data_IF_475626343004
#
_entry.id   IF_475626343004
#
_cell.length_a   1.000
_cell.length_b   1.000
_cell.length_c   1.000
_cell.angle_alpha   90.00
_cell.angle_beta   90.00
_cell.angle_gamma   90.00
#
_symmetry.space_group_name_H-M   'P 1'
#
loop_
_entity.id
_entity.type
_entity.pdbx_description
1 polymer ?
#
# COMPACT_ATOMS: atom_id res chain seq x y z
N UNK A 1 48.23 -28.87 -8.17
CA UNK A 1 47.31 -28.95 -9.65
C UNK A 1 46.19 -28.50 -8.74
N UNK A 2 45.35 -27.88 -9.41
CA UNK A 2 43.85 -26.60 -8.98
C UNK A 2 42.85 -28.06 -9.03
N UNK A 3 43.49 -28.85 -10.11
CA UNK A 3 42.18 -29.94 -10.87
C UNK A 3 42.52 -31.11 -10.40
N UNK A 4 41.85 -31.57 -9.52
CA UNK A 4 41.97 -33.61 -8.98
C UNK A 4 40.76 -34.48 -9.77
N UNK A 5 41.44 -35.27 -9.92
CA UNK A 5 40.30 -36.96 -10.96
C UNK A 5 40.16 -37.31 -9.68
N UNK A 6 39.01 -38.04 -9.26
CA UNK A 6 38.15 -38.70 -8.80
C UNK A 6 37.26 -39.33 -9.21
N UNK A 7 37.35 -40.57 -8.34
CA UNK A 7 36.65 -41.83 -8.80
C UNK A 7 35.40 -42.03 -7.98
N UNK A 8 34.17 -42.20 -8.62
CA UNK A 8 32.80 -42.09 -8.08
C UNK A 8 31.91 -43.49 -8.48
N UNK A 9 31.27 -44.20 -7.48
CA UNK A 9 30.92 -45.44 -8.14
C UNK A 9 29.43 -45.33 -8.86
N UNK A 10 29.16 -44.05 -8.73
CA UNK A 10 27.89 -43.17 -9.73
C UNK A 10 27.91 -42.47 -10.36
N UNK A 11 28.41 -42.24 -11.56
CA UNK A 11 28.72 -40.55 -12.38
C UNK A 11 27.01 -40.45 -12.72
N UNK A 12 26.92 -39.32 -12.62
CA UNK A 12 25.43 -38.56 -13.13
C UNK A 12 25.84 -38.09 -14.50
N UNK A 13 25.06 -37.94 -15.35
CA UNK A 13 24.78 -37.56 -16.73
C UNK A 13 25.09 -35.72 -17.14
N UNK A 14 25.23 -35.55 -18.13
CA UNK A 14 24.51 -34.44 -18.34
C UNK A 14 23.54 -33.68 -17.96
N UNK A 15 22.51 -34.29 -18.01
CA UNK A 15 21.23 -34.00 -17.36
C UNK A 15 21.33 -33.79 -15.98
N UNK A 16 22.40 -34.28 -15.21
CA UNK A 16 22.40 -34.45 -13.97
C UNK A 16 21.67 -35.62 -12.73
N UNK A 17 21.30 -36.72 -13.67
CA UNK A 17 20.55 -37.87 -13.23
C UNK A 17 21.96 -38.66 -13.00
N UNK A 18 22.16 -40.04 -11.99
CA UNK A 18 22.33 -40.80 -11.59
C UNK A 18 22.51 -42.08 -12.86
N UNK A 19 23.54 -42.37 -13.40
CA UNK A 19 23.70 -43.11 -14.64
C UNK A 19 23.47 -44.90 -14.00
N UNK A 20 24.14 -45.12 -12.80
CA UNK A 20 24.03 -46.48 -12.14
C UNK A 20 25.82 -46.67 -12.50
N UNK A 21 26.45 -46.33 -12.92
CA UNK A 21 27.98 -46.37 -13.68
C UNK A 21 28.70 -45.61 -13.26
N UNK A 22 29.80 -46.27 -12.52
CA UNK A 22 31.26 -45.90 -12.24
C UNK A 22 32.04 -45.06 -13.11
N UNK A 23 32.56 -43.80 -12.62
CA UNK A 23 33.73 -42.67 -13.47
C UNK A 23 34.15 -42.27 -12.92
N UNK A 24 35.36 -41.28 -13.65
CA UNK A 24 35.98 -39.99 -13.62
C UNK A 24 34.92 -39.02 -13.35
N UNK A 25 35.10 -38.33 -11.92
CA UNK A 25 35.00 -36.72 -12.20
C UNK A 25 36.19 -35.74 -11.75
N UNK A 26 35.66 -34.59 -12.36
CA UNK A 26 36.86 -33.56 -11.41
C UNK A 26 36.92 -32.16 -10.72
N UNK A 27 37.39 -32.57 -9.65
CA UNK A 27 37.10 -31.57 -8.71
C UNK A 27 38.11 -29.98 -8.64
N UNK A 28 37.85 -29.06 -8.70
CA UNK A 28 38.39 -28.08 -8.61
C UNK A 28 38.42 -27.07 -7.37
N UNK A 29 39.75 -27.09 -6.96
CA UNK A 29 40.48 -26.46 -5.83
C UNK A 29 41.70 -25.39 -5.94
N UNK A 30 40.91 -24.06 -6.06
CA UNK A 30 42.12 -23.54 -5.87
C UNK A 30 42.70 -22.62 -4.73
N UNK A 31 43.94 -22.28 -4.22
CA UNK A 31 44.27 -21.84 -3.50
C UNK A 31 44.39 -20.22 -3.52
N UNK A 32 44.34 -19.40 -3.09
CA UNK A 32 44.00 -18.18 -2.78
C UNK A 32 44.43 -17.21 -1.34
N UNK A 33 45.64 -16.08 -1.80
CA UNK A 33 45.74 -15.03 -0.50
C UNK A 33 44.85 -14.00 -0.56
N UNK A 34 43.93 -13.52 0.63
CA UNK A 34 43.08 -12.93 0.72
C UNK A 34 43.84 -11.60 1.12
N UNK A 35 43.44 -10.10 0.55
CA UNK A 35 44.10 -9.26 0.54
C UNK A 35 44.66 -8.62 2.52
N UNK A 36 43.91 -9.34 3.33
CA UNK A 36 44.49 -9.65 4.66
C UNK A 36 46.08 -10.22 4.72
N UNK A 37 46.28 -11.18 3.52
CA UNK A 37 47.38 -12.10 4.28
C UNK A 37 46.82 -13.22 4.37
N UNK A 38 45.72 -13.73 4.63
CA UNK A 38 45.16 -14.76 5.15
C UNK A 38 45.16 -15.93 3.70
N UNK A 39 45.24 -17.26 3.69
CA UNK A 39 45.50 -18.26 3.02
C UNK A 39 44.21 -18.92 2.77
N UNK A 40 43.32 -18.39 1.89
CA UNK A 40 41.93 -19.10 1.27
C UNK A 40 41.79 -20.33 -0.05
N UNK A 41 40.88 -21.24 0.18
CA UNK A 41 40.60 -22.43 -0.84
C UNK A 41 39.40 -22.19 -1.54
N UNK A 42 39.26 -21.55 -2.89
CA UNK A 42 38.04 -22.53 -3.42
C UNK A 42 37.88 -23.65 -3.81
N UNK A 43 36.83 -24.25 -3.47
CA UNK A 43 36.28 -25.50 -3.73
C UNK A 43 35.11 -25.70 -4.65
N UNK A 44 34.90 -26.47 -5.88
CA UNK A 44 33.93 -27.28 -6.35
C UNK A 44 34.14 -28.38 -7.21
N UNK A 45 33.40 -29.14 -7.02
CA UNK A 45 33.70 -30.89 -6.90
C UNK A 45 32.04 -31.34 -7.93
N UNK A 46 33.09 -32.23 -8.63
CA UNK A 46 31.83 -33.25 -9.77
C UNK A 46 31.74 -32.35 -11.57
N UNK A 47 32.84 -31.67 -11.47
CA UNK A 47 33.01 -31.59 -12.83
C UNK A 47 32.88 -33.08 -14.41
N UNK A 48 31.87 -32.92 -15.32
CA UNK A 48 31.99 -34.15 -15.70
C UNK A 48 33.01 -34.64 -16.78
N UNK A 49 33.74 -33.44 -17.25
CA UNK A 49 34.71 -33.63 -18.00
C UNK A 49 36.36 -32.74 -17.34
N UNK A 50 37.33 -33.06 -17.57
CA UNK A 50 38.74 -32.25 -17.31
C UNK A 50 38.56 -30.82 -17.96
N UNK A 51 37.99 -30.95 -19.30
CA UNK A 51 37.53 -29.61 -19.76
C UNK A 51 37.06 -28.57 -19.38
N UNK A 52 35.95 -28.56 -18.95
CA UNK A 52 34.83 -28.24 -18.02
C UNK A 52 35.79 -27.69 -16.58
N UNK A 53 36.70 -28.61 -16.36
CA UNK A 53 36.98 -28.25 -14.88
C UNK A 53 38.41 -27.21 -14.68
N UNK A 54 38.59 -27.54 -15.98
CA UNK A 54 39.91 -26.41 -16.34
C UNK A 54 39.60 -24.72 -17.02
N UNK A 55 38.52 -25.61 -17.42
CA UNK A 55 37.77 -23.86 -17.96
C UNK A 55 37.03 -23.03 -16.95
N UNK A 56 36.52 -24.04 -15.66
CA UNK A 56 36.07 -23.01 -14.75
C UNK A 56 37.08 -22.92 -13.82
N UNK A 57 38.49 -23.36 -13.33
CA UNK A 57 39.65 -23.28 -12.81
C UNK A 57 40.53 -21.53 -13.75
N UNK A 58 40.20 -21.68 -14.75
CA UNK A 58 41.05 -20.44 -14.60
C UNK A 58 40.08 -19.45 -15.23
N UNK A 59 38.45 -19.48 -14.97
CA UNK A 59 37.31 -18.55 -14.71
C UNK A 59 37.72 -18.21 -12.94
N UNK A 60 37.72 -19.00 -12.25
CA UNK A 60 38.07 -18.51 -11.18
C UNK A 60 39.20 -17.81 -10.58
N UNK A 61 40.48 -18.25 -11.36
CA UNK A 61 41.75 -17.79 -10.97
C UNK A 61 41.44 -16.09 -11.59
N UNK A 62 40.94 -15.72 -13.01
CA UNK A 62 40.63 -14.71 -12.93
C UNK A 62 39.82 -13.64 -12.09
N UNK A 63 38.92 -14.53 -11.75
CA UNK A 63 38.23 -13.48 -10.45
C UNK A 63 38.94 -13.30 -9.22
N UNK A 64 39.65 -13.88 -8.93
CA UNK A 64 40.54 -14.60 -7.84
C UNK A 64 41.74 -13.42 -7.90
N UNK A 65 42.33 -13.11 -9.00
CA UNK A 65 43.18 -12.35 -9.12
C UNK A 65 42.67 -10.56 -9.39
N UNK A 66 41.10 -9.96 -9.67
CA UNK A 66 40.58 -9.10 -9.66
C UNK A 66 40.49 -8.84 -7.54
N UNK A 67 41.02 -7.65 -7.58
CA UNK A 67 41.15 -6.92 -6.34
C UNK A 67 40.12 -6.48 -5.30
N UNK A 68 38.57 -6.66 -6.50
CA UNK A 68 37.34 -6.51 -5.55
C UNK A 68 36.59 -7.77 -5.58
N UNK A 69 37.33 -8.84 -6.01
CA UNK A 69 36.77 -10.16 -5.19
C UNK A 69 36.46 -10.67 -4.03
N UNK A 70 38.03 -10.83 -3.40
CA UNK A 70 37.99 -11.13 -2.47
C UNK A 70 37.36 -10.42 -1.25
N UNK A 71 37.88 -8.69 -1.31
CA UNK A 71 36.98 -7.99 -0.14
C UNK A 71 35.71 -7.98 -0.58
N UNK A 72 34.90 -8.35 -1.39
CA UNK A 72 33.57 -8.16 -1.54
C UNK A 72 33.13 -9.90 -1.08
N UNK A 73 33.87 -10.84 -0.95
CA UNK A 73 33.42 -12.20 -0.19
C UNK A 73 33.30 -12.27 1.00
N UNK A 74 35.01 -11.54 1.54
CA UNK A 74 34.99 -10.89 2.93
C UNK A 74 34.18 -10.44 3.77
N UNK A 75 33.85 -9.43 3.30
CA UNK A 75 32.45 -8.43 3.55
C UNK A 75 31.01 -8.80 3.68
N UNK A 76 30.85 -9.56 2.87
CA UNK A 76 29.75 -10.67 2.73
C UNK A 76 29.40 -11.27 3.72
N UNK A 77 30.53 -12.05 4.01
CA UNK A 77 30.47 -13.34 5.15
C UNK A 77 29.87 -12.44 6.51
N UNK A 78 30.58 -10.96 6.49
CA UNK A 78 29.88 -10.57 8.09
C UNK A 78 29.60 -9.79 7.88
N UNK A 79 28.61 -9.54 7.06
CA UNK A 79 27.24 -8.58 6.61
C UNK A 79 25.99 -8.99 7.52
N UNK A 80 25.79 -7.55 8.12
CA UNK A 80 24.39 -8.95 9.18
C UNK A 80 23.00 -8.54 8.39
N UNK A 81 21.90 -8.95 8.94
CA UNK A 81 20.73 -8.69 8.73
C UNK A 81 20.70 -7.31 8.69
N UNK A 82 21.06 -6.31 9.76
CA UNK A 82 20.72 -5.06 9.87
C UNK A 82 21.45 -4.26 8.43
N UNK A 83 22.86 -4.43 8.35
CA UNK A 83 23.67 -3.87 7.43
C UNK A 83 23.42 -3.66 6.04
N UNK A 84 22.60 -5.34 6.15
CA UNK A 84 22.13 -5.62 4.69
C UNK A 84 20.61 -4.38 4.19
N UNK A 85 20.08 -4.82 5.38
CA UNK A 85 18.57 -4.10 5.35
C UNK A 85 18.69 -2.68 5.15
N UNK A 86 19.60 -1.77 5.60
CA UNK A 86 19.73 -0.65 5.85
C UNK A 86 20.53 0.18 4.32
N UNK A 87 21.66 -0.34 3.81
CA UNK A 87 22.23 -0.80 2.36
C UNK A 87 20.93 -0.76 1.48
N UNK A 88 20.18 -2.03 1.28
CA UNK A 88 18.77 -2.26 0.81
C UNK A 88 18.03 -1.47 0.46
N UNK A 89 17.47 -0.99 1.60
CA UNK A 89 16.61 0.41 1.46
C UNK A 89 16.82 1.83 0.76
N UNK A 90 18.10 1.60 1.45
CA UNK A 90 18.86 3.39 0.82
C UNK A 90 19.42 3.00 -0.99
N UNK A 91 19.87 2.07 -1.31
CA UNK A 91 20.44 1.82 -2.55
C UNK A 91 18.99 1.34 -3.44
N UNK A 92 18.11 0.33 -3.37
CA UNK A 92 17.20 -0.13 -4.06
C UNK A 92 15.94 0.81 -3.59
N UNK A 93 15.23 0.45 -2.56
CA UNK A 93 13.94 1.24 -2.13
C UNK A 93 13.95 2.35 -2.60
N UNK A 94 14.79 3.21 -2.05
CA UNK A 94 14.50 4.79 -2.39
C UNK A 94 14.85 5.17 -3.86
N UNK A 95 15.27 4.18 -4.81
CA UNK A 95 15.28 4.67 -6.27
C UNK A 95 14.16 4.25 -6.84
N UNK A 96 13.98 2.84 -6.69
CA UNK A 96 13.02 2.37 -7.44
C UNK A 96 11.14 2.26 -6.60
N UNK A 97 11.16 2.54 -5.38
CA UNK A 97 10.12 2.75 -4.79
C UNK A 97 9.25 4.33 -5.10
N UNK A 98 7.97 4.56 -4.37
CA UNK A 98 7.47 5.32 -4.70
C UNK A 98 7.87 5.91 -2.63
N UNK A 99 8.25 7.38 -2.51
CA UNK A 99 8.72 7.66 -1.37
C UNK A 99 7.45 7.25 -0.29
N UNK A 100 6.41 6.88 -0.27
CA UNK A 100 5.52 6.23 0.90
C UNK A 100 6.05 4.38 1.04
N UNK A 101 6.09 4.08 0.13
CA UNK A 101 6.45 2.52 -0.02
C UNK A 101 8.10 2.53 1.11
N UNK A 102 9.17 3.54 0.11
CA UNK A 102 10.31 3.26 1.20
C UNK A 102 10.28 3.87 2.64
N UNK A 103 9.42 5.05 2.94
CA UNK A 103 9.35 5.38 4.29
C UNK A 103 8.78 4.29 5.03
N UNK A 104 7.81 3.23 4.45
CA UNK A 104 7.21 1.88 4.94
C UNK A 104 7.91 1.33 5.73
N UNK A 105 8.67 0.68 4.07
CA UNK A 105 9.80 -0.14 4.43
C UNK A 105 10.81 0.49 5.15
N UNK A 106 11.56 1.29 5.36
CA UNK A 106 12.80 1.90 6.40
C UNK A 106 11.86 1.85 7.92
N UNK A 107 10.68 1.83 8.06
CA UNK A 107 10.30 2.15 9.33
C UNK A 107 9.85 0.85 9.77
N UNK A 108 9.40 -0.16 8.95
CA UNK A 108 9.28 -1.23 9.32
C UNK A 108 10.45 -2.12 9.58
N UNK A 109 11.68 -2.07 8.65
CA UNK A 109 12.92 -2.71 9.18
C UNK A 109 13.22 -2.25 9.85
N UNK A 110 13.16 -1.06 10.57
CA UNK A 110 13.49 -0.57 11.96
C UNK A 110 13.07 -1.02 13.41
N UNK A 111 11.76 -0.98 12.96
CA UNK A 111 10.86 -1.07 14.46
C UNK A 111 10.14 -2.70 14.40
N UNK A 112 10.23 -3.46 13.35
CA UNK A 112 9.87 -4.59 13.41
C UNK A 112 10.91 -5.41 12.77
N UNK A 113 12.04 -5.36 12.29
CA UNK A 113 12.63 -6.30 12.29
C UNK A 113 13.88 -6.22 12.73
N UNK A 114 14.73 -5.16 12.52
CA UNK A 114 16.20 -5.17 13.41
C UNK A 114 16.19 -5.69 14.48
N UNK A 115 15.27 -5.29 15.57
CA UNK A 115 15.55 -5.20 16.99
C UNK A 115 15.44 -6.74 17.23
N UNK A 116 15.07 -7.92 15.98
CA UNK A 116 15.11 -9.16 16.72
C UNK A 116 15.60 -10.05 15.87
N UNK A 117 16.28 -9.87 15.04
CA UNK A 117 17.15 -10.59 13.66
C UNK A 117 18.30 -9.88 13.46
N UNK A 118 18.52 -8.70 13.22
CA UNK A 118 19.54 -7.79 12.83
C UNK A 118 20.87 -8.08 13.04
N UNK A 119 21.13 -8.55 14.18
CA UNK A 119 22.34 -8.92 14.02
C UNK A 119 23.08 -10.25 14.07
N UNK A 120 22.28 -10.59 13.32
CA UNK A 120 22.58 -12.63 12.77
C UNK A 120 23.22 -12.21 11.42
N UNK A 121 24.55 -12.79 11.32
CA UNK A 121 25.18 -12.93 10.04
C UNK A 121 23.83 -12.97 8.41
N UNK A 122 23.83 -12.60 7.58
CA UNK A 122 22.98 -12.75 6.53
C UNK A 122 22.59 -13.97 6.40
N UNK A 123 23.98 -14.93 6.11
CA UNK A 123 24.16 -15.93 5.57
C UNK A 123 23.68 -16.82 6.46
N UNK A 124 23.53 -16.96 7.59
CA UNK A 124 23.52 -17.64 8.52
C UNK A 124 21.75 -17.48 9.11
N UNK A 125 21.13 -16.58 8.39
CA UNK A 125 19.66 -15.97 8.55
C UNK A 125 18.87 -17.61 8.31
N UNK A 126 18.21 -17.88 9.80
CA UNK A 126 17.54 -19.32 9.86
C UNK A 126 15.86 -18.77 9.45
N UNK A 127 15.03 -19.92 9.17
CA UNK A 127 13.85 -19.83 9.41
C UNK A 127 13.30 -19.71 10.58
N UNK A 128 13.98 -20.46 11.19
CA UNK A 128 13.25 -20.24 12.57
C UNK A 128 13.37 -19.54 13.55
N UNK A 129 14.73 -18.55 12.65
CA UNK A 129 14.96 -17.06 13.68
C UNK A 129 13.89 -16.27 12.85
N UNK A 130 13.50 -16.12 11.94
CA UNK A 130 12.37 -15.23 11.46
C UNK A 130 11.20 -16.09 12.44
N UNK A 131 11.04 -17.31 12.15
CA UNK A 131 9.33 -17.84 12.82
C UNK A 131 9.50 -16.95 14.28
N UNK A 132 10.21 -16.86 15.11
CA UNK A 132 10.53 -16.69 16.26
C UNK A 132 10.71 -15.08 16.63
N UNK A 133 10.50 -14.28 15.45
CA UNK A 133 11.01 -12.79 15.14
C UNK A 133 9.08 -12.48 14.99
N UNK A 134 8.63 -13.60 14.46
CA UNK A 134 6.94 -13.26 14.14
C UNK A 134 6.09 -13.38 15.31
N UNK A 135 6.43 -14.53 16.47
CA UNK A 135 5.94 -14.56 17.78
C UNK A 135 6.27 -13.51 18.34
N UNK A 136 7.63 -13.28 18.60
CA UNK A 136 7.81 -11.90 19.43
C UNK A 136 7.40 -10.61 19.17
N UNK A 137 6.58 -10.82 17.98
CA UNK A 137 6.46 -9.30 17.08
C UNK A 137 4.72 -9.83 18.18
N UNK A 138 4.31 -10.53 18.01
CA UNK A 138 2.66 -10.98 18.19
C UNK A 138 2.07 -10.94 19.60
N UNK A 139 3.59 -11.54 20.62
CA UNK A 139 3.27 -11.26 22.05
C UNK A 139 3.61 -10.40 22.92
N UNK A 140 4.20 -9.39 21.77
CA UNK A 140 4.22 -7.88 22.07
C UNK A 140 2.68 -7.28 22.15
N UNK A 141 2.20 -8.01 21.52
CA UNK A 141 -0.11 -7.73 21.29
C UNK A 141 0.30 -6.75 20.09
N UNK A 142 1.32 -6.72 19.29
CA UNK A 142 1.04 -6.35 18.23
C UNK A 142 -0.22 -7.33 16.93
N UNK A 143 -0.50 -6.41 16.19
CA UNK A 143 -1.61 -7.05 15.29
C UNK A 143 -0.88 -8.12 14.37
N UNK A 144 -1.43 -9.06 13.96
CA UNK A 144 -1.49 -10.12 13.26
C UNK A 144 -0.74 -9.29 11.51
N UNK A 145 -1.07 -8.49 11.24
CA UNK A 145 -1.34 -7.91 10.27
C UNK A 145 0.17 -6.94 10.05
N UNK A 146 0.89 -6.36 11.65
CA UNK A 146 1.88 -5.81 11.61
C UNK A 146 3.08 -7.04 11.03
N UNK A 147 3.20 -8.12 11.78
CA UNK A 147 3.97 -9.11 11.67
C UNK A 147 4.03 -10.11 10.13
N UNK A 148 2.62 -9.79 9.25
CA UNK A 148 2.58 -9.81 7.49
C UNK A 148 3.03 -9.20 6.84
N UNK A 149 3.12 -7.58 7.49
CA UNK A 149 3.85 -6.58 6.70
C UNK A 149 5.55 -7.19 7.15
N UNK A 150 5.68 -6.95 8.59
CA UNK A 150 6.86 -7.57 8.53
C UNK A 150 7.81 -8.70 7.42
N UNK A 151 6.90 -9.40 7.43
CA UNK A 151 7.29 -10.57 6.61
C UNK A 151 7.43 -10.27 5.15
N UNK A 152 6.72 -9.27 4.69
CA UNK A 152 6.50 -9.03 3.04
C UNK A 152 7.61 -8.40 2.74
N UNK A 153 8.23 -7.32 3.78
CA UNK A 153 9.30 -6.27 3.77
C UNK A 153 10.90 -6.99 3.20
N UNK A 154 10.39 -8.28 4.34
CA UNK A 154 11.84 -9.30 4.50
C UNK A 154 12.02 -10.12 3.49
N UNK A 155 11.08 -10.35 3.20
CA UNK A 155 10.79 -11.50 2.24
C UNK A 155 11.13 -10.35 0.58
N UNK A 156 11.02 -9.67 0.62
CA UNK A 156 11.39 -8.58 -0.65
C UNK A 156 13.03 -8.76 -0.49
N UNK A 157 13.05 -8.29 0.61
CA UNK A 157 14.72 -7.60 0.63
C UNK A 157 15.63 -9.22 0.24
N UNK A 158 15.32 -9.99 1.20
CA UNK A 158 15.60 -11.53 0.94
C UNK A 158 15.77 -11.89 -0.48
N UNK A 159 14.63 -11.74 -1.09
CA UNK A 159 14.72 -12.35 -2.59
C UNK A 159 15.73 -11.29 -3.46
N UNK A 160 15.89 -10.01 -3.00
CA UNK A 160 16.97 -9.47 -3.95
C UNK A 160 18.63 -10.42 -3.53
N UNK A 161 18.85 -10.47 -2.09
CA UNK A 161 20.17 -10.50 -1.41
C UNK A 161 20.15 -11.86 -2.23
N UNK A 162 19.38 -12.79 -2.26
CA UNK A 162 19.21 -14.38 -3.26
C UNK A 162 19.60 -14.30 -4.59
N UNK A 163 19.15 -13.38 -5.13
CA UNK A 163 19.62 -13.01 -7.23
C UNK A 163 20.94 -12.37 -7.07
N UNK A 164 21.09 -11.58 -6.08
CA UNK A 164 22.60 -11.07 -6.09
C UNK A 164 23.56 -12.45 -5.54
N UNK A 165 23.01 -13.31 -4.96
CA UNK A 165 24.42 -14.55 -4.34
C UNK A 165 24.56 -14.51 -2.90
N UNK A 166 24.20 -13.76 -2.18
CA UNK A 166 24.51 -13.11 -0.88
C UNK A 166 24.07 -14.27 0.02
N UNK A 167 22.79 -15.02 -0.30
CA UNK A 167 22.17 -15.76 0.44
C UNK A 167 21.63 -17.38 -0.74
N UNK A 168 21.74 -18.35 -0.69
CA UNK A 168 21.06 -19.26 -0.69
C UNK A 168 19.16 -19.60 -0.88
N UNK A 169 19.08 -19.22 0.13
CA UNK A 169 17.64 -19.49 0.64
C UNK A 169 16.98 -18.32 0.78
N UNK A 170 15.79 -17.72 0.85
CA UNK A 170 15.03 -17.25 1.50
C UNK A 170 14.28 -17.10 2.53
N UNK A 171 14.80 -16.95 3.81
CA UNK A 171 14.16 -17.38 5.00
C UNK A 171 13.11 -16.86 5.21
N UNK A 172 12.78 -15.99 5.04
CA UNK A 172 11.09 -15.00 5.46
C UNK A 172 9.95 -15.97 4.28
N UNK A 173 10.64 -16.59 3.31
CA UNK A 173 9.77 -17.03 2.55
C UNK A 173 9.25 -18.37 3.02
N UNK A 174 10.16 -19.37 3.75
CA UNK A 174 10.18 -20.77 4.00
C UNK A 174 9.91 -21.03 5.51
N UNK A 175 9.68 -19.72 6.25
CA UNK A 175 8.29 -20.02 7.19
C UNK A 175 7.61 -20.76 7.72
N UNK A 176 7.14 -21.10 8.51
CA UNK A 176 5.71 -21.92 8.82
C UNK A 176 5.05 -20.95 9.26
N UNK A 177 5.03 -20.02 9.97
CA UNK A 177 4.12 -18.69 10.66
C UNK A 177 2.80 -18.56 9.75
N UNK A 178 1.79 -18.92 10.19
CA UNK A 178 0.70 -18.38 9.68
C UNK A 178 -0.49 -17.50 10.26
N UNK A 179 -0.39 -15.88 9.59
CA UNK A 179 -0.91 -15.24 10.40
C UNK A 179 -2.31 -15.36 10.17
N UNK A 180 -3.17 -14.97 11.48
CA UNK A 180 -4.83 -15.01 11.14
C UNK A 180 -5.16 -14.53 10.53
N UNK A 181 -6.46 -14.16 10.27
CA UNK A 181 -7.24 -13.65 9.29
C UNK A 181 -6.82 -11.97 10.67
N UNK A 182 -7.12 -10.67 9.87
CA UNK A 182 -6.96 -9.19 10.61
C UNK A 182 -8.15 -9.28 11.23
N UNK A 183 -8.52 -8.12 11.64
CA UNK A 183 -9.84 -7.63 12.07
C UNK A 183 -10.42 -7.71 11.58
N UNK A 184 -12.08 -7.43 11.21
CA UNK A 184 -13.03 -7.54 10.23
C UNK A 184 -13.35 -6.68 9.87
N UNK A 185 -13.32 -5.86 8.80
CA UNK A 185 -13.70 -4.55 8.03
C UNK A 185 -15.33 -4.57 8.52
N UNK A 186 -14.99 -3.38 9.09
CA UNK A 186 -16.11 -2.63 9.40
C UNK A 186 -17.32 -2.73 8.58
N UNK A 187 -18.68 -2.74 8.79
CA UNK A 187 -19.30 -2.85 7.26
C UNK A 187 -19.81 -1.54 6.93
N UNK A 188 -20.23 -1.19 5.84
CA UNK A 188 -20.28 -0.13 4.93
C UNK A 188 -21.39 0.44 5.56
N UNK A 189 -21.45 2.09 5.69
CA UNK A 189 -22.79 2.27 5.93
C UNK A 189 -23.85 2.51 4.87
N UNK A 190 -25.09 2.19 5.20
CA UNK A 190 -26.03 2.31 4.44
C UNK A 190 -26.41 3.75 3.97
N UNK A 191 -27.30 3.92 2.46
CA UNK A 191 -27.03 5.50 2.22
C UNK A 191 -27.82 6.07 2.86
N UNK A 192 -28.36 5.68 3.88
CA UNK A 192 -29.25 6.88 5.24
C UNK A 192 -27.82 6.85 6.37
N UNK A 193 -27.50 6.01 6.38
CA UNK A 193 -25.67 6.48 7.56
C UNK A 193 -25.00 7.70 6.69
N UNK A 194 -24.88 7.33 5.85
CA UNK A 194 -24.11 8.06 4.92
C UNK A 194 -24.92 9.78 4.96
N UNK A 195 -26.33 9.90 4.19
CA UNK A 195 -26.85 11.15 4.72
C UNK A 195 -27.03 11.67 5.65
N UNK A 196 -27.48 10.66 6.91
CA UNK A 196 -27.00 11.05 8.51
C UNK A 196 -25.64 12.07 8.69
N UNK A 197 -24.72 11.42 8.21
CA UNK A 197 -23.26 12.16 8.38
C UNK A 197 -23.26 13.24 7.94
N UNK A 198 -23.55 13.50 6.56
CA UNK A 198 -23.24 14.64 5.62
C UNK A 198 -24.11 15.95 5.82
N UNK A 199 -25.44 15.75 6.72
CA UNK A 199 -26.23 16.58 7.22
C UNK A 199 -25.91 17.36 8.68
N UNK A 200 -25.08 15.64 9.44
CA UNK A 200 -24.76 16.36 10.53
C UNK A 200 -23.37 17.39 10.57
N UNK A 201 -22.85 17.74 9.53
CA UNK A 201 -21.01 17.78 9.10
C UNK A 201 -21.42 19.03 8.27
N UNK A 202 -22.84 19.55 7.79
CA UNK A 202 -23.14 20.50 6.64
C UNK A 202 -22.47 21.48 7.04
N UNK A 203 -22.00 22.54 6.63
CA UNK A 203 -21.34 23.70 6.84
C UNK A 203 -20.33 23.83 7.54
N UNK A 204 -19.79 22.49 8.28
CA UNK A 204 -18.77 22.55 8.69
C UNK A 204 -17.49 22.32 7.76
N UNK A 205 -15.70 22.20 8.19
CA UNK A 205 -14.69 21.68 6.98
C UNK A 205 -14.94 20.16 6.72
N UNK A 206 -15.44 19.88 7.33
CA UNK A 206 -15.50 17.98 7.11
C UNK A 206 -16.87 17.85 5.72
N UNK A 207 -17.60 19.33 5.41
CA UNK A 207 -18.50 18.70 5.03
C UNK A 207 -18.01 17.86 3.07
N UNK A 208 -17.15 18.62 2.52
CA UNK A 208 -16.51 18.62 1.09
C UNK A 208 -15.81 17.47 1.34
N UNK A 209 -14.67 16.94 2.41
CA UNK A 209 -13.88 15.85 2.17
C UNK A 209 -15.29 14.44 2.47
N UNK A 210 -16.21 14.53 3.27
CA UNK A 210 -16.80 13.60 3.35
C UNK A 210 -17.74 13.16 2.26
N UNK A 211 -18.27 14.32 1.09
CA UNK A 211 -18.86 14.34 0.11
C UNK A 211 -17.89 13.51 -0.75
N UNK A 212 -17.21 13.91 -1.10
CA UNK A 212 -16.06 13.35 -1.83
C UNK A 212 -15.69 11.91 -1.63
N UNK A 213 -15.52 11.36 -0.33
CA UNK A 213 -15.41 10.08 -0.01
C UNK A 213 -16.53 9.14 0.19
N UNK A 214 -17.78 10.02 0.91
CA UNK A 214 -19.22 9.22 0.47
C UNK A 214 -19.78 8.60 -0.32
N UNK A 215 -20.06 10.08 -1.37
CA UNK A 215 -20.22 10.41 -2.24
C UNK A 215 -19.65 9.17 -3.95
N UNK A 216 -18.64 9.93 -4.20
CA UNK A 216 -17.52 9.56 -4.60
C UNK A 216 -16.36 8.49 -4.54
N UNK A 217 -16.22 7.74 -3.53
CA UNK A 217 -15.48 7.07 -3.13
C UNK A 217 -14.07 7.60 -3.07
N UNK A 218 -13.67 8.57 -3.30
CA UNK A 218 -12.51 9.17 -3.67
C UNK A 218 -11.03 9.00 -2.39
N UNK A 219 -10.12 8.54 -2.79
CA UNK A 219 -8.82 8.69 -1.62
C UNK A 219 -8.62 9.82 -1.11
N UNK A 220 -8.37 9.74 -0.09
CA UNK A 220 -8.36 10.65 1.00
C UNK A 220 -6.73 11.58 0.12
N UNK A 221 -5.79 11.16 -0.46
CA UNK A 221 -4.93 11.81 -0.43
C UNK A 221 -5.40 12.79 -2.45
N UNK A 222 -6.84 11.78 -2.69
CA UNK A 222 -7.45 12.57 -4.19
C UNK A 222 -8.00 13.77 -3.45
N UNK A 223 -8.98 13.65 -2.47
CA UNK A 223 -9.73 14.53 -1.90
C UNK A 223 -8.62 15.87 -1.34
N UNK A 224 -7.91 15.68 -1.00
CA UNK A 224 -6.53 16.72 -0.32
C UNK A 224 -6.12 17.11 -1.51
N UNK A 225 -6.14 16.77 -2.60
CA UNK A 225 -5.30 17.49 -4.00
C UNK A 225 -6.00 17.63 -5.23
N UNK A 226 -7.05 17.84 -5.17
CA UNK A 226 -8.07 17.94 -5.69
C UNK A 226 -8.11 19.41 -5.63
N UNK A 227 -8.01 20.05 -7.13
CA UNK A 227 -7.85 21.48 -7.44
C UNK A 227 -9.39 21.94 -7.98
N UNK A 228 -9.60 23.11 -8.16
CA UNK A 228 -10.79 23.66 -8.54
C UNK A 228 -10.41 24.08 -10.27
N UNK A 229 -9.07 24.23 -10.46
CA UNK A 229 -8.80 24.25 -12.32
C UNK A 229 -9.17 22.48 -12.77
N UNK A 230 -9.47 21.69 -11.99
CA UNK A 230 -9.55 20.15 -12.51
C UNK A 230 -10.99 20.40 -11.75
N UNK A 231 -12.01 21.12 -11.50
CA UNK A 231 -13.23 21.20 -11.34
C UNK A 231 -13.79 22.01 -12.40
N UNK A 232 -14.89 21.48 -12.85
CA UNK A 232 -15.82 22.51 -14.05
C UNK A 232 -16.97 22.46 -13.68
N UNK A 233 -17.54 23.65 -13.27
CA UNK A 233 -18.93 23.48 -12.66
C UNK A 233 -20.00 23.91 -13.50
N UNK A 234 -19.90 24.37 -14.64
CA UNK A 234 -20.35 25.08 -16.24
C UNK A 234 -20.89 23.68 -16.74
N UNK A 235 -19.90 22.66 -17.13
CA UNK A 235 -20.18 21.41 -18.10
C UNK A 235 -20.50 20.36 -16.90
N UNK A 236 -20.16 20.37 -15.31
CA UNK A 236 -20.81 19.55 -14.48
C UNK A 236 -19.88 18.22 -14.17
N UNK A 237 -18.39 18.58 -15.00
CA UNK A 237 -17.46 17.75 -14.81
C UNK A 237 -16.22 18.03 -13.87
N UNK A 238 -15.59 17.06 -12.51
CA UNK A 238 -14.07 17.01 -12.38
C UNK A 238 -13.05 15.78 -12.40
N UNK A 239 -11.66 16.58 -12.72
CA UNK A 239 -10.82 15.60 -13.06
C UNK A 239 -9.81 15.15 -11.61
N UNK A 240 -9.73 14.13 -11.36
CA UNK A 240 -9.19 13.51 -10.27
C UNK A 240 -7.66 12.94 -11.12
N UNK A 241 -6.78 14.33 -11.36
CA UNK A 241 -5.58 13.63 -12.00
C UNK A 241 -4.65 14.03 -11.27
N UNK A 242 -4.33 13.90 -9.87
CA UNK A 242 -3.38 14.44 -8.88
C UNK A 242 -3.73 14.14 -7.51
N UNK A 243 -2.73 14.31 -6.79
CA UNK A 243 -3.34 13.62 -5.20
C UNK A 243 -1.75 14.76 -4.39
N UNK A 244 -2.48 15.18 -3.10
CA UNK A 244 -1.59 15.55 -2.50
C UNK A 244 -0.30 14.67 -2.14
N UNK A 245 0.86 15.16 -1.86
CA UNK A 245 1.82 14.13 -1.71
C UNK A 245 1.80 14.03 -0.14
N UNK A 246 2.54 12.42 -0.15
CA UNK A 246 2.35 11.89 1.14
C UNK A 246 2.96 12.54 2.27
N UNK A 247 4.20 13.06 2.73
CA UNK A 247 4.53 13.91 3.45
C UNK A 247 4.32 15.50 2.99
N UNK A 248 3.13 16.51 3.67
CA UNK A 248 3.07 17.79 3.76
C UNK A 248 3.48 17.95 5.25
N UNK A 249 4.89 18.36 5.13
CA UNK A 249 5.11 19.22 6.67
C UNK A 249 3.82 20.22 6.95
N UNK A 250 3.60 19.86 8.60
CA UNK A 250 2.32 20.23 9.47
C UNK A 250 2.25 21.76 9.14
N UNK A 251 3.07 22.53 9.10
CA UNK A 251 3.04 24.17 8.60
C UNK A 251 3.14 24.63 7.40
N UNK A 252 3.11 23.51 6.49
CA UNK A 252 3.05 23.88 4.65
C UNK A 252 2.04 25.00 4.65
N UNK A 253 2.42 26.02 4.05
CA UNK A 253 1.61 26.94 3.79
C UNK A 253 1.14 26.80 2.37
N UNK A 254 2.36 26.73 1.74
CA UNK A 254 2.18 26.23 0.02
C UNK A 254 2.45 25.20 -0.51
N UNK A 255 1.84 24.31 -1.37
CA UNK A 255 1.99 23.07 -2.02
C UNK A 255 3.49 23.53 -3.64
N UNK A 256 4.14 23.10 -3.15
CA UNK A 256 5.05 23.40 -4.74
C UNK A 256 4.97 21.90 -5.55
N UNK A 257 4.49 21.24 -5.09
CA UNK A 257 4.30 20.27 -6.46
C UNK A 257 3.00 19.22 -6.02
N UNK A 258 2.44 18.92 -6.76
CA UNK A 258 1.35 17.78 -6.56
C UNK A 258 1.96 16.26 -6.95
N UNK A 259 1.55 14.98 -6.28
CA UNK A 259 2.08 13.83 -6.80
C UNK A 259 0.89 13.11 -7.77
N UNK A 260 1.20 12.47 -8.83
CA UNK A 260 0.24 11.49 -9.95
C UNK A 260 -0.56 11.32 -8.93
N UNK A 261 -1.75 10.28 -9.44
CA UNK A 261 -2.26 9.39 -8.40
C UNK A 261 -2.12 7.99 -8.67
N UNK A 262 -2.20 7.36 -7.43
CA UNK A 262 -1.58 5.86 -7.21
C UNK A 262 -2.63 5.01 -8.43
N UNK A 263 -3.44 5.40 -8.78
CA UNK A 263 -3.95 4.56 -9.93
C UNK A 263 -4.35 5.82 -11.39
N UNK A 264 -4.47 5.07 -12.72
CA UNK A 264 -4.83 6.03 -13.52
C UNK A 264 -5.55 7.41 -13.47
N UNK A 265 -5.67 8.43 -13.84
CA UNK A 265 -6.66 9.58 -13.86
C UNK A 265 -8.05 9.49 -14.23
N UNK A 266 -8.95 10.06 -13.91
CA UNK A 266 -10.18 9.96 -14.08
C UNK A 266 -11.48 11.00 -14.10
N UNK A 267 -11.95 10.87 -15.07
CA UNK A 267 -12.99 12.09 -15.53
C UNK A 267 -14.36 11.97 -14.90
N UNK A 268 -14.91 12.55 -13.59
CA UNK A 268 -16.06 12.27 -13.14
C UNK A 268 -17.13 13.37 -13.15
N UNK A 269 -18.40 13.07 -13.57
CA UNK A 269 -19.49 13.67 -13.30
C UNK A 269 -20.18 14.39 -11.83
N UNK A 270 -20.41 15.62 -11.96
CA UNK A 270 -20.64 16.58 -10.44
C UNK A 270 -22.55 16.30 -11.12
N UNK A 271 -22.80 15.43 -10.22
CA UNK A 271 -24.69 15.11 -10.50
C UNK A 271 -25.42 16.46 -9.65
N UNK A 272 -26.34 16.74 -9.93
CA UNK A 272 -27.36 17.10 -9.47
C UNK A 272 -27.26 17.35 -7.99
N UNK A 273 -27.02 16.11 -6.90
CA UNK A 273 -27.17 16.15 -5.90
C UNK A 273 -26.08 16.63 -4.68
N UNK A 274 -24.53 16.46 -6.04
CA UNK A 274 -23.38 16.87 -5.46
C UNK A 274 -23.15 18.25 -5.71
N UNK A 275 -23.89 18.77 -6.62
CA UNK A 275 -23.20 20.36 -7.18
C UNK A 275 -23.60 21.47 -6.21
N UNK A 276 -24.73 21.25 -5.50
CA UNK A 276 -24.71 22.24 -4.32
C UNK A 276 -23.76 22.16 -3.08
N UNK A 277 -22.91 21.09 -3.09
CA UNK A 277 -21.73 20.63 -2.25
C UNK A 277 -20.65 21.37 -2.87
N UNK A 278 -20.21 21.64 -3.94
CA UNK A 278 -18.94 22.44 -4.83
C UNK A 278 -19.33 23.97 -4.33
N UNK A 279 -20.68 24.27 -5.06
CA UNK A 279 -20.95 25.57 -4.68
C UNK A 279 -20.82 26.59 -3.54
N UNK A 280 -21.33 25.53 -2.51
CA UNK A 280 -20.93 26.13 -1.13
C UNK A 280 -19.67 26.16 -0.67
N UNK A 281 -18.70 25.31 -0.84
CA UNK A 281 -17.10 25.20 -0.86
C UNK A 281 -16.74 26.35 -1.70
N UNK A 282 -16.73 26.67 -2.83
CA UNK A 282 -16.29 27.49 -3.08
C UNK A 282 -16.53 28.82 -2.52
N UNK A 283 -18.28 29.06 -2.20
CA UNK A 283 -18.60 30.13 -1.82
C UNK A 283 -18.00 30.66 -0.58
N UNK A 284 -17.65 29.50 0.46
CA UNK A 284 -16.94 29.60 1.92
C UNK A 284 -15.55 30.10 1.31
N UNK A 285 -15.08 29.21 0.50
CA UNK A 285 -13.35 29.65 0.11
C UNK A 285 -13.52 31.08 0.02
N UNK A 286 -14.53 31.78 -1.20
CA UNK A 286 -14.21 33.34 -1.29
C UNK A 286 -14.82 34.39 -0.34
N UNK A 287 -15.17 33.59 0.91
CA UNK A 287 -15.82 34.21 1.81
C UNK A 287 -14.63 33.99 3.34
N UNK A 288 -13.65 33.26 3.08
CA UNK A 288 -12.22 32.93 4.38
C UNK A 288 -11.68 34.10 3.31
N UNK A 289 -11.39 34.16 2.10
CA UNK A 289 -10.44 35.36 1.25
C UNK A 289 -10.74 36.67 1.96
N UNK A 290 -11.96 36.72 1.38
CA UNK A 290 -12.72 38.20 1.84
C UNK A 290 -12.20 38.83 3.19
N UNK A 291 -12.75 37.39 4.10
CA UNK A 291 -12.12 37.56 5.69
C UNK A 291 -10.83 38.32 6.00
N UNK A 292 -10.08 37.04 5.27
CA UNK A 292 -8.44 36.93 5.46
C UNK A 292 -7.94 38.83 4.79
N UNK A 293 -8.26 39.05 4.06
CA UNK A 293 -8.31 40.55 3.31
C UNK A 293 -8.24 41.85 4.28
N UNK A 294 -9.59 41.79 4.85
CA UNK A 294 -10.45 42.95 5.66
C UNK A 294 -9.66 42.78 7.15
N UNK A 295 -9.14 41.61 7.43
CA UNK A 295 -8.73 41.23 8.56
C UNK A 295 -6.98 41.71 8.70
N UNK A 296 -6.46 41.73 7.53
CA UNK A 296 -5.24 41.76 7.27
C UNK A 296 -4.27 40.73 7.45
N UNK A 297 -4.99 39.46 7.43
CA UNK A 297 -4.22 38.43 7.56
C UNK A 297 -3.64 37.74 6.40
N UNK A 298 -2.66 37.07 6.42
CA UNK A 298 -2.29 35.98 5.00
C UNK A 298 -3.04 35.20 4.63
N UNK A 299 -3.24 34.98 3.28
CA UNK A 299 -4.33 34.02 2.51
C UNK A 299 -3.51 33.31 1.55
N UNK A 300 -3.36 31.87 1.70
CA UNK A 300 -2.65 31.24 0.82
C UNK A 300 -3.03 30.49 0.01
N UNK A 301 -3.23 30.93 -1.19
CA UNK A 301 -3.95 30.64 -2.42
C UNK A 301 -3.49 29.31 -2.87
N UNK A 302 -3.66 27.91 -2.75
CA UNK A 302 -3.23 26.82 -3.47
C UNK A 302 -4.39 25.97 -4.44
N UNK A 303 -5.46 26.53 -4.98
CA UNK A 303 -6.28 26.33 -5.54
C UNK A 303 -6.84 24.57 -5.20
N UNK A 304 -6.81 24.71 -4.14
CA UNK A 304 -7.25 23.33 -3.81
C UNK A 304 -8.72 22.98 -2.96
N UNK A 305 -9.61 22.59 -3.58
CA UNK A 305 -10.67 22.58 -3.16
C UNK A 305 -10.96 22.45 -1.83
N UNK A 306 -10.30 21.13 -0.59
CA UNK A 306 -10.37 20.97 0.60
C UNK A 306 -9.31 21.60 1.12
N UNK A 307 -9.22 22.88 1.74
CA UNK A 307 -8.14 23.81 2.45
C UNK A 307 -8.65 24.44 3.75
N UNK A 308 -7.82 24.90 4.24
CA UNK A 308 -7.76 25.13 5.76
C UNK A 308 -8.31 26.47 5.47
N UNK A 309 -9.10 27.41 6.42
CA UNK A 309 -9.84 28.61 6.52
C UNK A 309 -8.83 30.04 6.07
N UNK A 310 -7.67 29.63 6.24
CA UNK A 310 -6.42 30.59 5.31
C UNK A 310 -5.69 30.27 3.94
N UNK A 311 -6.27 29.35 3.50
CA UNK A 311 -6.42 28.60 2.02
C UNK A 311 -5.04 27.34 2.05
N UNK A 312 -4.14 27.43 3.57
CA UNK A 312 -3.03 26.93 3.23
C UNK A 312 -3.67 24.72 3.18
N UNK A 313 -2.63 24.07 3.07
CA UNK A 313 -3.35 22.60 2.50
C UNK A 313 -3.59 22.18 4.00
N UNK A 314 -4.30 20.94 4.39
CA UNK A 314 -4.47 20.47 4.81
C UNK A 314 -3.67 19.25 5.23
N UNK A 315 -3.24 19.07 6.53
CA UNK A 315 -2.31 17.84 7.05
C UNK A 315 -2.81 16.17 7.03
N UNK A 316 -2.28 15.85 5.86
CA UNK A 316 -2.64 14.58 5.79
C UNK A 316 -3.13 13.13 6.38
N UNK A 317 -2.52 13.70 8.11
CA UNK A 317 -2.78 12.76 8.85
C UNK A 317 -4.09 13.60 9.36
N UNK A 318 -5.25 14.94 8.88
CA UNK A 318 -5.79 15.59 9.88
C UNK A 318 -7.06 14.41 9.37
N UNK A 319 -7.44 14.58 8.23
CA UNK A 319 -8.32 13.53 8.21
C UNK A 319 -8.86 12.00 8.91
N UNK A 320 -7.45 11.52 8.70
CA UNK A 320 -7.39 9.89 9.51
C UNK A 320 -7.01 10.14 10.78
N UNK A 321 -6.84 11.24 12.06
CA UNK A 321 -7.13 11.05 13.02
C UNK A 321 -8.14 11.87 13.74
N UNK A 322 -8.73 12.62 13.05
CA UNK A 322 -9.73 13.53 13.41
C UNK A 322 -11.00 12.72 13.01
N UNK A 323 -11.62 12.13 11.94
CA UNK A 323 -13.00 11.40 11.47
C UNK A 323 -12.87 10.42 12.46
N UNK A 324 -11.90 9.74 12.95
CA UNK A 324 -12.91 8.63 14.09
C UNK A 324 -13.74 9.32 15.52
N UNK A 325 -12.87 11.17 15.54
CA UNK A 325 -13.27 11.85 17.01
C UNK A 325 -14.75 12.68 16.87
N UNK A 326 -14.72 12.60 15.16
CA UNK A 326 -15.83 13.28 14.43
C UNK A 326 -16.88 12.00 14.83
N UNK A 327 -16.67 11.00 14.41
CA UNK A 327 -18.30 9.77 14.59
C UNK A 327 -18.42 9.67 15.41
N UNK A 328 -17.24 9.71 16.76
CA UNK A 328 -17.67 9.68 17.92
C UNK A 328 -18.65 10.77 18.96
N UNK A 329 -17.74 12.07 18.24
CA UNK A 329 -18.50 13.68 18.37
C UNK A 329 -20.30 12.95 18.19
N UNK A 330 -20.37 12.40 16.78
CA UNK A 330 -21.80 12.47 16.22
C UNK A 330 -22.66 11.37 16.95
N UNK A 331 -22.04 10.27 18.06
CA UNK A 331 -23.04 9.25 17.96
C UNK A 331 -23.07 8.39 16.78
N UNK A 332 -22.09 8.37 15.78
CA UNK A 332 -22.13 7.00 15.03
C UNK A 332 -21.17 5.91 14.92
N UNK A 333 -21.46 4.75 14.32
CA UNK A 333 -20.85 3.96 14.20
C UNK A 333 -19.49 4.32 13.53
N UNK A 334 -18.62 3.40 14.16
CA UNK A 334 -16.99 4.17 14.02
C UNK A 334 -16.68 3.27 12.83
N UNK A 335 -16.10 4.02 12.21
CA UNK A 335 -15.64 3.72 10.76
C UNK A 335 -14.29 4.21 10.38
N UNK A 336 -13.39 3.69 9.55
CA UNK A 336 -12.05 4.56 9.27
C UNK A 336 -12.73 5.69 8.12
N UNK A 337 -11.96 6.13 8.03
CA UNK A 337 -12.35 7.67 6.86
C UNK A 337 -12.12 6.09 5.39
N UNK A 338 -11.15 6.05 5.36
CA UNK A 338 -11.19 5.13 3.82
C UNK A 338 -12.40 3.95 3.71
N UNK A 339 -13.15 3.88 5.07
CA UNK A 339 -14.18 2.38 4.70
C UNK A 339 -15.72 3.29 4.14
N UNK A 340 -15.83 4.95 3.93
CA UNK A 340 -16.27 5.39 3.20
C UNK A 340 -16.30 5.72 1.88
N UNK A 341 -14.66 4.84 1.23
CA UNK A 341 -15.02 4.56 -0.09
C UNK A 341 -15.14 3.48 -0.40
N UNK A 342 -15.21 2.19 0.54
CA UNK A 342 -15.71 0.88 0.71
C UNK A 342 -17.52 0.69 0.52
N UNK A 343 -17.89 1.69 1.30
CA UNK A 343 -19.41 2.19 1.34
C UNK A 343 -19.86 2.71 0.12
N UNK A 344 -19.29 3.53 -0.12
CA UNK A 344 -19.29 4.01 -1.79
C UNK A 344 -19.18 3.20 -2.37
N UNK A 345 -18.43 2.45 -2.78
CA UNK A 345 -17.95 1.12 -3.46
C UNK A 345 -19.29 -0.20 -3.92
N UNK A 346 -19.76 -0.56 -2.39
CA UNK A 346 -21.05 -1.12 -2.15
C UNK A 346 -22.10 -0.73 -2.46
N UNK A 347 -22.23 0.04 -1.86
CA UNK A 347 -24.00 0.97 -2.45
C UNK A 347 -23.87 1.14 -3.81
N UNK A 348 -23.13 1.52 -4.71
CA UNK A 348 -22.79 1.69 -5.98
C UNK A 348 -23.63 0.61 -6.79
N UNK A 349 -22.37 -0.49 -6.29
CA UNK A 349 -22.90 -1.88 -6.46
C UNK A 349 -24.26 -3.15 -6.28
N UNK A 350 -24.75 -2.28 -4.55
CA UNK A 350 -25.90 -3.02 -4.44
C UNK A 350 -27.13 -2.15 -5.70
N UNK A 351 -26.98 -1.18 -5.98
CA UNK A 351 -28.06 -0.28 -6.61
C UNK A 351 -28.27 -0.54 -7.83
N UNK A 352 -26.84 -0.85 -8.67
CA UNK A 352 -26.45 -1.08 -10.23
C UNK A 352 -26.26 -2.16 -10.62
N UNK A 353 -25.52 -2.77 -9.97
CA UNK A 353 -25.25 -4.15 -10.44
C UNK A 353 -23.57 -4.09 -11.12
N UNK A 354 -23.61 -3.30 -11.37
CA UNK A 354 -22.11 -2.53 -12.54
C UNK A 354 -21.13 -2.24 -12.05
N UNK A 355 -20.47 -3.36 -11.74
CA UNK A 355 -19.04 -3.81 -11.03
C UNK A 355 -17.94 -3.07 -11.89
N UNK A 356 -17.87 -2.79 -13.09
CA UNK A 356 -17.02 -2.12 -14.03
C UNK A 356 -17.27 -0.52 -13.79
N UNK A 357 -18.03 -0.32 -14.05
CA UNK A 357 -18.41 1.35 -13.91
C UNK A 357 -17.98 2.02 -12.25
N UNK A 358 -18.24 1.01 -11.55
CA UNK A 358 -17.92 0.92 -9.93
C UNK A 358 -16.60 1.52 -9.79
N UNK A 359 -16.05 0.18 -10.83
CA UNK A 359 -14.50 0.47 -10.66
C UNK A 359 -13.66 1.44 -11.35
N UNK A 360 -14.23 1.98 -12.40
CA UNK A 360 -14.26 3.04 -13.37
C UNK A 360 -13.92 4.29 -12.58
N UNK A 361 -15.50 4.53 -11.70
CA UNK A 361 -15.23 5.37 -10.36
C UNK A 361 -14.55 6.14 -9.69
N UNK A 362 -13.99 4.64 -8.67
CA UNK A 362 -13.52 4.71 -7.92
C UNK A 362 -11.81 4.87 -8.51
N UNK A 363 -11.53 4.76 -9.86
CA UNK A 363 -10.30 4.61 -10.37
C UNK A 363 -9.51 3.29 -10.32
N UNK A 364 -9.77 1.99 -9.79
CA UNK A 364 -9.23 0.77 -9.87
C UNK A 364 -8.79 0.41 -11.53
N UNK A 365 -7.68 -0.25 -11.50
CA UNK A 365 -7.12 -0.81 -12.25
C UNK A 365 -8.01 -1.84 -12.17
N UNK A 366 -8.76 -1.96 -13.74
CA UNK A 366 -9.60 -3.54 -13.98
C UNK A 366 -8.15 -4.69 -13.67
N UNK A 367 -7.55 -4.83 -14.03
CA UNK A 367 -6.62 -6.03 -13.64
C UNK A 367 -6.29 -6.62 -11.87
N UNK A 368 -7.39 -5.59 -11.30
CA UNK A 368 -7.45 -6.51 -9.82
C UNK A 368 -8.69 -6.91 -9.46
N UNK A 369 -9.51 -6.46 -10.13
CA UNK A 369 -11.03 -7.15 -9.94
C UNK A 369 -11.34 -8.39 -9.89
N UNK A 370 -10.38 -9.13 -11.43
CA UNK A 370 -11.09 -10.41 -11.42
C UNK A 370 -10.53 -11.72 -10.32
N UNK A 371 -9.57 -11.03 -9.74
CA UNK A 371 -9.13 -11.93 -8.54
C UNK A 371 -9.68 -12.26 -7.86
N UNK A 372 -10.71 -11.10 -7.60
CA UNK A 372 -11.78 -11.18 -6.30
C UNK A 372 -12.74 -11.90 -7.09
N UNK A 373 -13.11 -12.37 -8.13
CA UNK A 373 -14.24 -12.79 -9.02
C UNK A 373 -14.50 -14.18 -9.00
N UNK A 374 -12.96 -14.96 -8.86
CA UNK A 374 -12.17 -15.87 -9.08
C UNK A 374 -12.28 -16.47 -10.74
N UNK A 375 -12.11 -15.30 -11.38
CA UNK A 375 -11.92 -15.27 -13.14
C UNK A 375 -10.33 -15.42 -13.47
N UNK A 376 -9.93 -16.31 -14.87
CA UNK A 376 -8.65 -16.19 -14.64
C UNK A 376 -8.02 -14.84 -15.16
N UNK A 377 -6.63 -14.65 -14.85
CA UNK A 377 -6.07 -13.33 -14.50
C UNK A 377 -5.60 -13.03 -16.09
N UNK A 378 -5.43 -13.80 -17.09
CA UNK A 378 -5.38 -13.01 -18.74
C UNK A 378 -6.67 -12.99 -19.62
N UNK A 379 -8.00 -13.83 -19.20
CA UNK A 379 -9.31 -12.86 -19.65
C UNK A 379 -9.52 -11.46 -19.43
N UNK A 380 -9.32 -10.88 -18.28
CA UNK A 380 -9.81 -9.97 -17.63
C UNK A 380 -8.85 -8.55 -18.03
N UNK A 381 -7.45 -8.85 -18.19
CA UNK A 381 -6.51 -7.98 -18.49
C UNK A 381 -6.43 -7.37 -20.04
N UNK A 382 -6.86 -8.81 -20.64
CA UNK A 382 -7.16 -7.99 -22.12
C UNK A 382 -8.66 -7.84 -22.28
N UNK A 383 -9.58 -8.27 -21.72
CA UNK A 383 -10.76 -7.36 -22.09
C UNK A 383 -10.63 -5.84 -21.23
N UNK A 384 -10.53 -5.96 -19.99
CA UNK A 384 -9.81 -4.45 -19.43
C UNK A 384 -9.53 -3.36 -20.33
N UNK A 385 -8.84 -3.47 -21.04
CA UNK A 385 -8.27 -2.42 -22.06
C UNK A 385 -8.63 -1.76 -22.64
N UNK A 386 -9.68 -2.76 -23.04
CA UNK A 386 -11.05 -2.06 -24.34
C UNK A 386 -12.16 -1.74 -23.98
N UNK A 387 -12.53 -1.73 -22.24
CA UNK A 387 -13.56 -0.92 -21.67
C UNK A 387 -13.41 0.33 -21.34
N UNK A 388 -13.75 1.35 -22.19
CA UNK A 388 -13.47 2.94 -21.86
C UNK A 388 -14.92 2.83 -21.41
N UNK A 389 -15.48 3.02 -19.89
CA UNK A 389 -16.87 3.71 -19.82
C UNK A 389 -16.87 5.24 -19.24
N UNK A 390 -18.13 5.15 -20.31
CA UNK A 390 -18.57 6.83 -20.82
C UNK A 390 -19.11 7.07 -19.73
N UNK A 391 -18.73 8.72 -19.43
CA UNK A 391 -19.10 9.31 -18.87
C UNK A 391 -20.04 9.35 -18.26
N UNK A 392 -21.25 9.02 -19.12
CA UNK A 392 -23.09 9.34 -18.88
C UNK A 392 -22.99 8.19 -18.42
N UNK A 393 -22.47 6.61 -18.32
CA UNK A 393 -22.94 5.76 -17.81
C UNK A 393 -22.15 6.26 -16.28
N UNK A 394 -21.18 6.31 -16.15
CA UNK A 394 -20.77 7.29 -14.83
C UNK A 394 -22.07 8.12 -13.98
N UNK A 395 -22.14 9.07 -14.69
CA UNK A 395 -23.42 9.77 -13.97
C UNK A 395 -24.70 8.64 -13.31
N UNK A 396 -25.10 7.53 -14.46
CA UNK A 396 -26.10 7.21 -14.00
C UNK A 396 -25.98 6.10 -13.16
N UNK A 397 -24.89 5.56 -12.80
CA UNK A 397 -24.42 4.86 -11.26
C UNK A 397 -23.90 6.20 -10.18
N UNK A 398 -23.36 7.13 -10.49
CA UNK A 398 -23.69 7.79 -9.53
C UNK A 398 -25.07 8.45 -8.77
N UNK A 399 -25.60 8.94 -10.08
CA UNK A 399 -27.10 9.43 -9.75
C UNK A 399 -28.15 8.71 -9.20
N UNK A 400 -27.81 7.26 -9.61
CA UNK A 400 -28.76 5.85 -8.31
C UNK A 400 -28.36 6.09 -7.01
N UNK A 401 -26.95 6.10 -7.15
CA UNK A 401 -26.01 5.96 -5.40
C UNK A 401 -26.45 7.71 -4.82
N UNK A 402 -26.36 8.67 -5.49
CA UNK A 402 -26.67 9.77 -4.91
C UNK A 402 -28.24 9.92 -4.47
N UNK A 403 -28.95 9.64 -5.34
CA UNK A 403 -30.64 9.48 -5.27
C UNK A 403 -30.86 8.64 -3.77
N UNK A 404 -30.46 7.47 -3.79
CA UNK A 404 -30.44 6.77 -2.56
C UNK A 404 -29.85 7.83 -1.25
N UNK A 405 -29.19 8.15 -1.04
CA UNK A 405 -28.23 9.11 -0.22
C UNK A 405 -29.33 10.22 0.20
N UNK A 406 -29.91 11.13 -1.05
CA UNK A 406 -30.76 12.64 -0.84
C UNK A 406 -31.74 11.80 -1.62
N UNK A 407 -32.98 11.43 -1.27
CA UNK A 407 -34.00 10.90 -2.33
C UNK A 407 -34.81 12.24 -2.26
N UNK A 408 -35.38 12.91 -3.45
CA UNK A 408 -36.33 13.88 -3.85
C UNK A 408 -37.21 14.11 -2.90
N UNK A 409 -37.63 15.22 -2.21
CA UNK A 409 -38.87 14.69 -0.90
C UNK A 409 -39.44 14.68 -1.74
N UNK A 410 -40.17 13.48 -1.39
CA UNK A 410 -41.64 12.56 -1.52
C UNK A 410 -42.81 13.84 -1.14
N UNK A 411 -43.43 14.43 -1.90
CA UNK A 411 -44.25 14.86 -1.94
C UNK A 411 -45.48 14.08 -1.22
N UNK A 412 -46.13 14.19 -0.05
CA UNK A 412 -46.72 13.56 0.77
C UNK A 412 -46.31 12.55 1.50
N UNK A 413 -45.36 12.80 2.79
CA UNK A 413 -45.91 11.47 3.90
C UNK A 413 -45.68 12.71 4.96
N UNK A 414 -46.95 12.38 5.79
CA UNK A 414 -47.35 13.03 6.89
C UNK A 414 -45.96 12.43 7.93
N UNK A 415 -45.71 13.45 8.91
CA UNK A 415 -44.64 13.78 9.63
C UNK A 415 -45.16 12.53 10.56
N UNK A 416 -44.39 11.16 10.49
CA UNK A 416 -44.93 10.24 11.57
C UNK A 416 -44.10 10.80 13.00
N UNK A 417 -44.85 11.55 13.77
CA UNK A 417 -44.06 12.02 15.42
C UNK A 417 -43.78 10.71 15.92
N UNK A 418 -42.16 11.16 16.43
CA UNK A 418 -41.44 9.66 17.40
C UNK A 418 -42.19 10.07 18.13
N UNK A 419 -43.18 9.78 18.64
CA UNK A 419 -43.41 9.16 20.50
C UNK A 419 -41.92 8.56 21.07
N UNK A 420 -41.77 9.09 22.02
CA UNK A 420 -40.45 8.71 22.81
C UNK A 420 -41.30 7.53 23.72
N UNK A 421 -40.65 6.38 24.27
CA UNK A 421 -40.91 5.27 24.82
C UNK A 421 -41.12 6.26 26.58
N UNK A 422 -41.90 5.75 26.73
CA UNK A 422 -42.26 6.64 28.46
C UNK A 422 -41.34 6.02 29.27
N UNK A 423 -40.45 6.32 29.89
CA UNK A 423 -39.90 5.59 31.07
C UNK A 423 -40.90 4.40 32.15
N UNK A 424 -41.07 3.74 32.05
CA UNK A 424 -41.19 2.92 33.12
C UNK A 424 -40.68 3.14 34.32
N UNK A 425 -41.56 3.24 35.30
CA UNK A 425 -41.58 4.21 36.85
C UNK A 425 -41.01 2.69 37.45
N UNK A 426 -40.13 2.58 38.11
CA UNK A 426 -39.60 1.33 38.67
C UNK A 426 -40.76 0.93 40.23
N UNK A 427 -40.82 0.07 40.15
CA UNK A 427 -41.91 -0.74 40.99
C UNK A 427 -40.96 -0.89 42.75
N UNK A 428 -41.15 -0.20 43.49
CA UNK A 428 -40.82 -0.20 44.73
C UNK A 428 -41.08 -1.76 45.17
N UNK A 429 -40.41 -2.22 45.49
CA UNK A 429 -40.97 -3.51 46.72
C UNK A 429 -39.85 -3.17 47.78
N UNK A 430 -40.44 -2.82 48.57
CA UNK A 430 -40.33 -3.11 49.92
C UNK A 430 -41.03 -4.37 50.24
N UNK A 431 -40.13 -5.70 50.83
CA UNK A 431 -40.59 -6.45 52.29
C UNK A 431 -39.92 -7.55 52.01
#
# INVERSE_FOLDING_TARGET
>A
MAVSARQVKNKRDASGNLTGRAGTVYDVNVKYTMPDGTKSTYAKKGFLTRKEALQHEATIKSKLQAPTFAATVKAQRKQTVKDYLEEWVESYARVNLRPSTYDGYKRTIRSYIVPYIGHIPLNQLAPSAVDKMFQDILDKGLKPSTAAGAKRVLSVALGHARKYRYIETNAARDTITKFGKGDKTPEPYTPDQVRSLMERVAGTEWEMPIVLGGLYGMRRSEILGLRWRNVDLENGTFDVVEQLPFKVPPHTTTIQEMAPPKSNGRRLPITDVARPFFERQLARIEADKQAARQEGRPYYDNDIVVCRANGAPQAANWISSGFGKLLAGLDMPHIRFHDLRHTAATNMHQLTGDFYTVGEVLGHTLAGIGASLGLSMNFEAVTARYVDVRLERKKEVLDAYHAAVHPAPRLDRPKQEWTTPAKKKGRDMSL
#
